data_IF_640052287042
#
_entry.id   IF_640052287042
#
_cell.length_a   1.000
_cell.length_b   1.000
_cell.length_c   1.000
_cell.angle_alpha   90.00
_cell.angle_beta   90.00
_cell.angle_gamma   90.00
#
_symmetry.space_group_name_H-M   'P 1'
#
loop_
_entity.id
_entity.type
_entity.pdbx_description
1 polymer ?
#
# COMPACT_ATOMS: atom_id res chain seq x y z
N UNK A 1 1.25 -27.03 -2.96
CA UNK A 1 1.51 -26.05 -4.17
C UNK A 1 2.18 -24.28 -3.88
N UNK A 2 3.03 -24.09 -4.45
CA UNK A 2 4.14 -23.24 -4.49
C UNK A 2 3.55 -22.15 -4.53
N UNK A 3 2.81 -21.19 -3.64
CA UNK A 3 2.41 -19.88 -3.66
C UNK A 3 3.41 -18.97 -3.78
N UNK A 4 3.89 -18.84 -5.45
CA UNK A 4 4.23 -17.80 -6.27
C UNK A 4 4.44 -16.27 -5.29
N UNK A 5 4.57 -15.97 -4.19
CA UNK A 5 4.11 -14.33 -3.78
C UNK A 5 4.62 -13.14 -4.96
N UNK A 6 3.68 -13.02 -5.62
CA UNK A 6 4.04 -11.76 -6.58
C UNK A 6 4.64 -10.55 -5.32
N UNK A 7 5.72 -10.19 -5.00
CA UNK A 7 6.05 -9.49 -4.42
C UNK A 7 6.19 -7.80 -5.31
N UNK A 8 4.99 -6.84 -4.92
CA UNK A 8 5.18 -5.60 -5.42
C UNK A 8 6.35 -4.67 -5.09
N UNK A 9 7.17 -4.16 -5.77
CA UNK A 9 8.68 -3.69 -5.41
C UNK A 9 8.16 -2.14 -4.97
N UNK A 10 8.58 -1.58 -4.11
CA UNK A 10 8.39 -0.13 -3.73
C UNK A 10 9.56 0.50 -3.71
N UNK A 11 10.07 1.54 -4.47
CA UNK A 11 11.12 2.15 -4.19
C UNK A 11 11.74 2.58 -3.01
N UNK A 12 12.93 2.56 -3.12
CA UNK A 12 13.16 3.62 -1.52
C UNK A 12 13.18 4.97 -2.13
N UNK A 13 12.70 6.05 -0.95
CA UNK A 13 12.74 7.28 -1.21
C UNK A 13 14.03 8.41 -1.91
N UNK A 14 13.57 9.23 -2.92
CA UNK A 14 14.85 10.04 -3.54
C UNK A 14 15.49 10.68 -2.68
N UNK A 15 14.10 11.61 -2.02
CA UNK A 15 13.95 12.60 -1.66
C UNK A 15 14.35 12.80 -0.04
N UNK A 16 14.88 13.51 0.37
CA UNK A 16 15.28 13.55 2.10
C UNK A 16 14.23 14.24 2.56
N UNK A 17 13.53 14.12 3.76
CA UNK A 17 12.79 14.50 5.16
C UNK A 17 12.17 15.72 4.71
N UNK A 18 13.09 16.72 4.87
CA UNK A 18 12.64 18.18 4.56
C UNK A 18 12.32 18.57 3.11
N UNK A 19 12.41 17.59 1.84
CA UNK A 19 12.22 17.98 0.94
C UNK A 19 10.75 17.98 0.35
N UNK A 20 10.10 18.86 0.17
CA UNK A 20 8.61 18.86 -0.60
C UNK A 20 8.41 18.15 -1.50
N UNK A 21 9.71 17.98 -2.53
CA UNK A 21 9.01 16.93 -3.67
C UNK A 21 8.86 15.23 -3.41
N UNK A 22 9.48 14.91 -1.60
CA UNK A 22 8.86 13.86 -1.16
C UNK A 22 7.78 13.24 -0.87
N UNK A 23 6.89 14.30 -0.94
CA UNK A 23 5.49 14.10 -0.36
C UNK A 23 4.83 13.83 -1.99
N UNK A 24 5.05 14.01 -2.86
CA UNK A 24 4.73 13.66 -3.83
C UNK A 24 4.76 12.41 -4.73
N UNK A 25 6.73 12.47 -4.58
CA UNK A 25 7.35 11.12 -4.68
C UNK A 25 6.63 9.66 -3.99
N UNK A 26 6.42 9.66 -3.06
CA UNK A 26 5.69 9.32 -1.90
C UNK A 26 4.61 8.90 -2.46
N UNK A 27 4.00 9.56 -2.80
CA UNK A 27 2.40 9.67 -3.65
C UNK A 27 2.05 8.45 -4.76
N UNK A 28 3.07 9.03 -6.01
CA UNK A 28 3.36 8.24 -7.24
C UNK A 28 4.01 6.77 -7.21
N UNK A 29 4.95 6.89 -6.09
CA UNK A 29 5.28 5.40 -6.31
C UNK A 29 3.76 4.66 -5.04
N UNK A 30 3.73 5.15 -3.84
CA UNK A 30 2.47 4.24 -3.70
C UNK A 30 1.21 4.12 -4.48
N UNK A 31 0.89 4.85 -5.43
CA UNK A 31 -0.31 4.64 -6.50
C UNK A 31 0.04 3.65 -7.44
N UNK A 32 1.35 3.70 -7.69
CA UNK A 32 1.90 2.72 -8.79
C UNK A 32 1.63 1.04 -8.35
N UNK A 33 2.72 1.06 -7.08
CA UNK A 33 2.48 -0.11 -6.05
C UNK A 33 0.88 -0.43 -5.99
N UNK A 34 0.32 0.14 -5.74
CA UNK A 34 -1.37 -0.04 -5.38
C UNK A 34 -2.38 -0.74 -6.81
N UNK A 35 -2.21 -0.10 -7.83
CA UNK A 35 -2.30 -0.28 -8.73
C UNK A 35 -2.13 -1.94 -9.09
N UNK A 36 -0.71 -1.96 -9.07
CA UNK A 36 0.23 -3.26 -9.72
C UNK A 36 -0.51 -4.22 -8.54
N UNK A 37 -0.67 -4.26 -7.24
CA UNK A 37 -1.36 -4.93 -6.09
C UNK A 37 -2.62 -5.32 -6.82
N UNK A 38 -3.40 -4.51 -6.93
CA UNK A 38 -4.98 -4.79 -7.21
C UNK A 38 -4.90 -5.31 -9.16
N UNK A 39 -3.92 -4.99 -9.56
CA UNK A 39 -4.09 -6.26 -10.74
C UNK A 39 -3.45 -7.25 -10.93
N UNK A 40 -2.62 -7.60 -9.93
CA UNK A 40 -2.96 -8.62 -9.43
C UNK A 40 -3.23 -10.05 -8.86
N UNK A 41 -4.39 -8.96 -8.07
CA UNK A 41 -5.47 -9.73 -7.74
C UNK A 41 -6.73 -10.15 -8.36
N UNK A 42 -6.85 -9.04 -9.22
CA UNK A 42 -8.03 -9.57 -10.03
C UNK A 42 -7.41 -10.53 -11.12
N UNK A 43 -6.32 -10.49 -11.53
CA UNK A 43 -5.62 -11.84 -12.65
C UNK A 43 -5.70 -12.67 -11.71
N UNK A 44 -5.59 -13.09 -10.09
CA UNK A 44 -5.87 -14.05 -9.30
C UNK A 44 -7.25 -14.68 -9.91
N UNK A 45 -7.86 -13.95 -10.35
CA UNK A 45 -9.91 -13.99 -10.75
C UNK A 45 -10.79 -13.55 -9.34
N UNK A 46 -9.76 -12.73 -8.47
CA UNK A 46 -10.84 -11.62 -7.30
C UNK A 46 -11.60 -10.32 -8.08
N UNK A 47 -12.94 -10.28 -7.53
CA UNK A 47 -13.44 -9.13 -7.67
C UNK A 47 -13.15 -8.08 -7.22
N UNK A 48 -13.12 -6.96 -8.17
CA UNK A 48 -12.48 -5.68 -8.05
C UNK A 48 -13.26 -4.38 -6.61
N UNK A 49 -14.50 -4.92 -6.62
CA UNK A 49 -15.12 -4.13 -5.56
C UNK A 49 -14.71 -5.15 -3.89
N UNK A 50 -14.75 -6.02 -4.12
CA UNK A 50 -14.38 -7.15 -2.80
C UNK A 50 -13.01 -6.77 -2.37
N UNK A 51 -11.77 -6.15 -3.43
CA UNK A 51 -10.37 -6.43 -3.25
C UNK A 51 -10.67 -4.73 -2.76
N UNK A 52 -11.35 -4.14 -3.28
CA UNK A 52 -11.36 -2.61 -3.12
C UNK A 52 -11.80 -2.45 -1.69
N UNK A 53 -13.11 -3.03 -0.97
CA UNK A 53 -13.80 -3.00 0.18
C UNK A 53 -12.75 -3.39 1.35
N UNK A 54 -11.58 -5.17 1.47
CA UNK A 54 -10.95 -5.52 2.06
C UNK A 54 -9.91 -4.26 2.06
N UNK A 55 -9.39 -3.86 1.08
CA UNK A 55 -7.95 -2.60 1.32
C UNK A 55 -8.18 -2.04 2.17
N UNK A 56 -9.94 -1.29 1.89
CA UNK A 56 -9.44 -0.12 2.42
C UNK A 56 -10.19 -0.52 4.17
N UNK A 57 -10.52 -1.85 5.03
CA UNK A 57 -10.44 -2.18 5.84
C UNK A 57 -9.11 -2.43 6.32
N UNK A 58 -8.59 -2.88 5.67
CA UNK A 58 -6.62 -2.81 6.06
C UNK A 58 -6.16 -1.82 6.55
N UNK A 59 -6.33 -0.43 5.57
CA UNK A 59 -6.08 0.30 5.57
C UNK A 59 -5.83 1.23 7.07
N UNK A 60 -7.76 0.91 7.02
CA UNK A 60 -8.27 1.69 8.32
C UNK A 60 -7.59 0.99 9.86
N UNK A 61 -7.69 -0.56 10.29
CA UNK A 61 -7.34 -1.19 10.68
C UNK A 61 -5.48 -0.88 11.12
N UNK A 62 -4.75 -0.41 9.84
CA UNK A 62 -3.23 -0.10 10.16
C UNK A 62 -3.65 1.66 10.79
N UNK A 63 -3.99 1.83 10.62
CA UNK A 63 -4.07 3.45 10.85
C UNK A 63 -4.40 3.49 12.69
N UNK A 64 -5.46 3.04 12.55
CA UNK A 64 -5.81 2.69 13.75
C UNK A 64 -4.76 2.41 15.18
N UNK A 65 -4.30 1.08 14.42
CA UNK A 65 -3.04 0.48 15.50
C UNK A 65 -2.36 1.76 15.18
N UNK A 66 -1.69 2.06 14.41
CA UNK A 66 -0.83 3.17 14.06
C UNK A 66 -1.05 4.70 15.20
N UNK A 67 -2.15 4.61 15.50
CA UNK A 67 -2.59 5.93 16.37
C UNK A 67 -2.40 5.42 17.81
N UNK A 68 -3.18 3.98 18.13
CA UNK A 68 -2.70 3.23 19.30
C UNK A 68 -1.12 3.06 19.88
N UNK A 69 -0.36 3.09 18.91
CA UNK A 69 0.96 2.99 19.07
C UNK A 69 2.08 4.49 19.62
N UNK A 70 0.92 5.87 19.21
CA UNK A 70 1.50 6.90 19.16
C UNK A 70 1.21 7.11 20.60
N UNK A 71 -0.28 7.26 21.27
CA UNK A 71 -0.86 7.64 21.99
C UNK A 71 -0.16 6.54 23.42
N UNK A 72 0.66 5.46 23.18
CA UNK A 72 1.70 5.19 24.15
C UNK A 72 2.86 5.48 24.30
N UNK A 73 3.32 6.72 24.04
CA UNK A 73 4.33 7.15 23.82
C UNK A 73 4.73 8.67 23.92
#
# INVERSE_FOLDING_TARGET
MVSTRQTVRISKPQHSTGDSYRTVEREEVLAVAFRDFVQVALAAGWNEPEVALSLADIADDYVMALAGRVAEK
#
